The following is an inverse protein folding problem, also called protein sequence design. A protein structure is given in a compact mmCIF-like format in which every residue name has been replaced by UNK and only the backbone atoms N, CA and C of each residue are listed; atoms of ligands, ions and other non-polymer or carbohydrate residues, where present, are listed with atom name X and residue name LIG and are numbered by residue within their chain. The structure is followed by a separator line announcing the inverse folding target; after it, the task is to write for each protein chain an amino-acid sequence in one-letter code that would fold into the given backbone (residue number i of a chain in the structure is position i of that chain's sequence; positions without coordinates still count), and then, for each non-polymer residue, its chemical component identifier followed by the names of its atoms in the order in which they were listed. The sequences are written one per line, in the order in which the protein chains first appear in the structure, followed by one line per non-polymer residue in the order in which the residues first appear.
data_IF_913789937611
#
_entry.id   IF_913789937611
#
_cell.length_a   1.000
_cell.length_b   1.000
_cell.length_c   1.000
_cell.angle_alpha   90.00
_cell.angle_beta   90.00
_cell.angle_gamma   90.00
#
_symmetry.space_group_name_H-M   'P 1'
#
loop_
_entity.id
_entity.type
_entity.pdbx_description
1 polymer ?
#
# COMPACT_ATOMS: atom_id res chain seq x y z
N UNK A 1 14.82 -24.73 66.24
CA UNK A 1 13.63 -24.37 66.57
C UNK A 1 13.64 -23.00 66.97
N UNK A 2 12.44 -21.94 66.49
CA UNK A 2 11.92 -20.76 66.73
C UNK A 2 13.18 -19.63 67.61
N UNK A 3 13.28 -18.60 66.49
CA UNK A 3 12.80 -17.40 66.88
C UNK A 3 12.48 -16.77 65.87
N UNK A 4 11.50 -15.79 64.93
CA UNK A 4 10.99 -15.03 63.81
C UNK A 4 10.72 -14.02 64.55
N UNK A 5 11.50 -12.41 64.63
CA UNK A 5 10.90 -11.32 65.01
C UNK A 5 11.18 -10.21 64.77
N UNK A 6 10.86 -9.50 63.54
CA UNK A 6 10.42 -7.83 64.32
C UNK A 6 10.61 -7.14 63.71
N UNK A 7 10.48 -6.33 62.62
CA UNK A 7 8.73 -5.67 62.29
C UNK A 7 9.01 -4.36 61.47
N UNK A 8 7.63 -3.82 60.55
CA UNK A 8 7.90 -2.55 59.93
C UNK A 8 8.24 -1.82 59.14
N UNK A 9 7.77 -1.95 57.81
CA UNK A 9 6.60 -0.57 57.42
C UNK A 9 6.34 -0.54 56.55
N UNK A 10 4.55 0.47 56.70
CA UNK A 10 3.91 0.96 55.96
C UNK A 10 4.21 1.36 54.80
N UNK A 11 3.66 1.75 53.48
CA UNK A 11 2.71 2.55 52.67
C UNK A 11 3.12 1.74 51.13
N UNK A 12 2.25 2.10 50.46
CA UNK A 12 0.80 2.74 50.19
C UNK A 12 0.01 1.82 49.00
N UNK A 13 -1.11 2.24 49.13
CA UNK A 13 -2.54 1.85 48.65
C UNK A 13 -2.66 2.09 46.99
N UNK A 14 -2.23 1.29 46.27
CA UNK A 14 -2.86 1.81 45.08
C UNK A 14 -3.53 0.36 44.13
N UNK A 15 -4.43 -0.25 44.63
CA UNK A 15 -5.58 -0.70 43.47
C UNK A 15 -6.22 0.11 42.82
N UNK A 16 -5.80 0.09 41.96
CA UNK A 16 -6.63 0.30 40.53
C UNK A 16 -7.33 -0.78 39.93
N UNK A 17 -7.90 -1.22 39.95
CA UNK A 17 -9.20 -2.47 39.33
C UNK A 17 -8.82 -1.52 37.79
N UNK A 18 -8.28 -2.70 36.72
CA UNK A 18 -8.90 -2.64 35.30
C UNK A 18 -8.84 -3.84 34.89
N UNK A 19 -9.79 -4.67 35.12
CA UNK A 19 -10.21 -5.89 35.06
C UNK A 19 -11.29 -5.68 33.78
N UNK A 20 -10.93 -6.54 32.73
CA UNK A 20 -11.83 -7.20 31.64
C UNK A 20 -13.10 -5.75 30.63
N UNK A 21 -12.32 -5.20 30.26
CA UNK A 21 -13.59 -5.46 29.10
C UNK A 21 -12.58 -5.35 27.61
N UNK A 22 -11.71 -6.28 27.21
CA UNK A 22 -11.43 -6.85 26.03
C UNK A 22 -12.36 -7.43 25.27
N UNK A 23 -13.35 -6.67 24.60
CA UNK A 23 -14.53 -7.27 23.66
C UNK A 23 -14.35 -6.48 22.54
N UNK A 24 -14.19 -6.80 21.43
CA UNK A 24 -14.97 -6.57 20.23
C UNK A 24 -14.64 -5.44 19.26
N UNK A 25 -13.68 -5.09 19.09
CA UNK A 25 -13.66 -3.83 17.46
C UNK A 25 -13.29 -4.56 16.51
N UNK A 26 -13.46 -5.44 15.95
CA UNK A 26 -13.56 -5.54 14.31
C UNK A 26 -15.11 -5.23 14.06
N UNK A 27 -15.04 -3.70 13.70
CA UNK A 27 -15.27 -3.29 12.95
C UNK A 27 -15.30 -1.75 12.46
N UNK A 28 -15.02 -2.07 10.92
CA UNK A 28 -15.46 -1.03 9.67
C UNK A 28 -14.10 -0.21 9.56
N UNK A 29 -12.86 -0.17 9.17
CA UNK A 29 -12.66 0.88 7.70
C UNK A 29 -13.51 1.62 7.58
N UNK A 30 -14.03 2.63 7.93
CA UNK A 30 -14.62 4.15 7.44
C UNK A 30 -13.81 5.28 7.07
N UNK A 31 -13.13 4.80 6.11
CA UNK A 31 -12.25 6.26 5.68
C UNK A 31 -12.65 6.22 4.05
N UNK A 32 -13.40 7.16 3.23
CA UNK A 32 -14.01 7.32 2.36
C UNK A 32 -13.05 7.17 1.24
N UNK A 33 -12.83 6.13 0.48
CA UNK A 33 -11.45 5.89 -0.03
C UNK A 33 -11.58 4.28 -0.63
N UNK A 34 -12.61 3.73 -0.48
CA UNK A 34 -12.76 2.30 -1.28
C UNK A 34 -11.03 1.12 -0.59
N UNK A 35 -11.81 0.54 0.44
CA UNK A 35 -11.23 -0.52 0.66
C UNK A 35 -11.25 -1.76 -0.42
N UNK A 36 -11.07 -1.51 -1.74
CA UNK A 36 -10.63 -2.17 -3.07
C UNK A 36 -8.90 -2.46 -2.51
N UNK A 37 -8.53 -3.83 -2.93
CA UNK A 37 -7.46 -4.02 -2.34
C UNK A 37 -5.98 -3.77 -3.34
N UNK A 38 -6.15 -1.94 -4.27
CA UNK A 38 -5.54 -1.64 -4.37
C UNK A 38 -4.73 -0.45 -4.08
N UNK A 39 -4.69 -1.25 -2.33
CA UNK A 39 -3.57 -0.06 -1.85
C UNK A 39 -2.36 -0.56 -2.16
N UNK A 40 -1.56 0.52 -2.83
CA UNK A 40 -0.18 0.13 -3.38
C UNK A 40 0.62 0.88 -1.83
N UNK A 41 0.53 0.10 -0.78
CA UNK A 41 1.15 0.46 0.14
C UNK A 41 3.07 0.05 -0.10
N UNK A 42 3.52 1.94 -0.47
CA UNK A 42 4.91 1.64 -0.88
C UNK A 42 5.44 0.39 -1.32
N UNK A 43 5.15 0.16 -2.81
CA UNK A 43 5.90 -1.40 -3.57
C UNK A 43 7.31 -1.20 -2.70
N UNK A 44 7.49 -2.36 -1.73
CA UNK A 44 8.63 -2.46 -0.87
C UNK A 44 9.43 -3.31 -1.23
N UNK A 45 10.16 -3.09 -2.85
CA UNK A 45 11.48 -3.73 -3.16
C UNK A 45 12.55 -3.64 -2.17
N UNK A 46 12.92 -4.64 -1.32
CA UNK A 46 13.71 -4.46 -1.04
C UNK A 46 15.01 -5.52 -1.06
N UNK A 47 16.68 -5.51 -0.99
CA UNK A 47 17.66 -5.84 -1.42
C UNK A 47 18.52 -5.65 -0.03
N UNK A 48 18.59 -7.55 0.04
CA UNK A 48 19.37 -8.12 1.20
C UNK A 48 20.85 -8.87 0.69
N UNK A 49 21.84 -9.08 0.66
CA UNK A 49 22.80 -9.60 0.32
C UNK A 49 23.01 -9.01 -1.16
N UNK A 50 22.76 -10.40 -2.06
CA UNK A 50 22.51 -10.40 -3.96
C UNK A 50 20.55 -10.67 -4.06
N UNK A 51 19.73 -11.11 -2.74
CA UNK A 51 18.75 -11.45 -3.17
C UNK A 51 17.63 -9.90 -2.64
N UNK A 52 16.52 -10.21 -4.21
CA UNK A 52 15.80 -9.40 -4.09
C UNK A 52 14.05 -9.96 -3.65
N UNK A 53 13.57 -9.35 -2.62
CA UNK A 53 12.15 -9.46 -2.08
C UNK A 53 11.45 -8.33 -2.46
N UNK A 54 10.25 -8.65 -3.02
CA UNK A 54 8.84 -7.42 -3.60
C UNK A 54 7.94 -7.58 -2.76
N UNK A 55 7.32 -6.99 -2.18
CA UNK A 55 6.00 -6.97 -0.97
C UNK A 55 6.82 -8.19 -0.08
N UNK A 56 7.50 -8.33 0.65
CA UNK A 56 7.97 -9.21 1.35
C UNK A 56 8.13 -10.58 0.83
N UNK A 57 7.85 -10.65 -0.35
CA UNK A 57 7.87 -12.25 -0.60
C UNK A 57 9.38 -12.74 -1.71
N UNK A 58 10.43 -13.39 -1.31
CA UNK A 58 11.27 -13.52 -2.32
C UNK A 58 11.11 -13.66 -3.96
N UNK A 59 11.52 -12.69 -4.22
CA UNK A 59 11.53 -12.51 -6.12
C UNK A 59 12.72 -13.40 -6.96
N UNK A 60 13.68 -13.22 -6.47
CA UNK A 60 15.23 -13.94 -6.90
C UNK A 60 16.37 -13.63 -6.53
N UNK A 61 17.15 -13.23 -7.08
CA UNK A 61 18.74 -13.04 -6.94
C UNK A 61 19.12 -11.66 -7.64
N UNK A 62 19.63 -11.01 -7.72
CA UNK A 62 20.08 -9.83 -8.41
C UNK A 62 21.24 -9.92 -9.30
N UNK A 63 21.45 -9.64 -10.54
CA UNK A 63 22.62 -9.88 -11.35
C UNK A 63 23.56 -8.71 -10.42
N UNK A 64 24.87 -8.88 -11.58
CA UNK A 64 25.92 -8.25 -11.11
C UNK A 64 25.54 -6.76 -11.68
N UNK A 65 24.77 -6.58 -12.86
CA UNK A 65 24.66 -5.29 -13.22
C UNK A 65 23.54 -4.33 -12.26
N UNK A 66 21.97 -5.14 -11.67
CA UNK A 66 21.57 -4.84 -10.87
C UNK A 66 22.01 -4.35 -9.33
N UNK A 67 23.05 -5.38 -9.27
CA UNK A 67 24.07 -4.35 -7.94
C UNK A 67 24.37 -3.09 -8.06
N UNK A 68 25.14 -3.38 -9.11
CA UNK A 68 26.22 -2.16 -9.85
C UNK A 68 25.20 -1.22 -9.77
N UNK A 69 23.55 -1.22 -10.18
CA UNK A 69 22.77 0.40 -10.47
C UNK A 69 21.70 0.41 -9.08
N UNK A 70 21.77 -0.69 -8.12
CA UNK A 70 21.28 -0.59 -6.77
C UNK A 70 22.25 0.10 -5.71
N UNK A 71 23.83 0.28 -5.86
CA UNK A 71 24.65 0.87 -5.21
C UNK A 71 24.81 2.51 -5.91
N UNK A 72 24.52 2.31 -7.02
CA UNK A 72 24.28 4.03 -7.98
C UNK A 72 22.75 4.74 -7.26
N UNK A 73 22.00 3.90 -7.15
CA UNK A 73 21.03 4.64 -6.39
C UNK A 73 20.69 4.56 -4.93
N UNK A 74 21.67 3.71 -4.01
CA UNK A 74 21.91 4.15 -2.44
C UNK A 74 22.72 5.47 -2.84
N UNK A 75 23.32 5.86 -3.25
CA UNK A 75 24.76 6.93 -3.14
C UNK A 75 23.52 8.40 -3.84
N UNK A 76 22.42 7.95 -5.03
CA UNK A 76 21.61 9.03 -5.16
C UNK A 76 20.73 8.90 -3.66
N UNK A 77 20.18 7.88 -3.25
CA UNK A 77 19.14 8.34 -2.64
C UNK A 77 19.69 9.05 -0.47
N UNK A 78 21.26 8.82 -0.79
CA UNK A 78 21.84 9.27 0.65
C UNK A 78 22.07 11.05 -0.01
N UNK A 79 22.44 11.38 -1.06
CA UNK A 79 22.42 12.78 -1.98
C UNK A 79 21.39 13.99 -1.70
N UNK A 80 19.83 12.94 -2.18
CA UNK A 80 18.69 13.42 -1.77
C UNK A 80 18.27 13.51 -0.66
N UNK A 81 18.87 12.49 0.69
CA UNK A 81 18.65 12.93 2.23
C UNK A 81 19.13 13.85 2.19
N UNK A 82 20.27 14.41 1.95
CA UNK A 82 20.78 15.37 2.19
C UNK A 82 20.07 16.81 1.73
N UNK A 83 19.70 16.77 0.66
CA UNK A 83 19.22 17.86 -0.26
C UNK A 83 18.11 18.24 0.71
N UNK A 84 17.11 17.30 0.92
CA UNK A 84 15.62 17.23 1.66
C UNK A 84 16.47 17.68 3.04
N UNK A 85 17.03 17.57 4.07
CA UNK A 85 17.40 17.79 4.96
C UNK A 85 17.75 19.49 4.76
N UNK A 86 18.77 19.91 3.85
CA UNK A 86 19.21 20.78 3.91
C UNK A 86 17.60 22.21 3.12
N UNK A 87 17.23 21.63 2.32
CA UNK A 87 15.41 22.18 2.31
C UNK A 87 15.21 22.62 3.32
N UNK A 88 14.70 21.79 4.10
CA UNK A 88 13.76 22.08 4.85
C UNK A 88 14.44 23.11 6.61
N UNK A 89 15.79 23.05 6.45
CA UNK A 89 16.41 23.60 6.96
C UNK A 89 16.31 25.56 6.80
N UNK A 90 15.88 25.71 5.37
CA UNK A 90 16.12 26.98 5.21
C UNK A 90 14.67 27.27 4.85
N UNK A 91 13.40 25.90 4.82
CA UNK A 91 12.28 26.39 4.49
C UNK A 91 11.51 27.26 6.36
N UNK A 92 10.59 28.07 5.74
CA UNK A 92 9.93 28.45 4.68
C UNK A 92 10.63 29.83 3.56
N UNK A 93 11.54 29.99 3.58
CA UNK A 93 12.19 30.96 2.88
C UNK A 93 12.74 30.40 1.47
N UNK A 94 12.25 29.46 1.14
CA UNK A 94 12.56 28.75 -0.19
C UNK A 94 11.42 28.10 -0.87
N UNK A 95 11.38 28.39 -2.50
CA UNK A 95 10.53 27.88 -3.17
C UNK A 95 10.34 26.50 -3.76
N UNK A 96 9.08 26.48 -3.75
CA UNK A 96 8.60 24.93 -4.01
C UNK A 96 9.11 24.23 -4.86
N UNK A 97 9.92 24.87 -5.81
CA UNK A 97 10.69 24.80 -7.39
C UNK A 97 11.76 24.26 -6.61
N UNK A 98 11.92 24.84 -5.72
CA UNK A 98 13.51 23.79 -4.82
C UNK A 98 13.68 22.57 -4.28
N UNK A 99 12.04 22.15 -4.37
CA UNK A 99 12.34 20.94 -4.05
C UNK A 99 13.20 19.63 -4.20
N UNK A 100 14.10 19.05 -3.61
CA UNK A 100 14.59 18.34 -3.93
C UNK A 100 13.78 17.15 -5.11
N UNK A 101 14.56 16.38 -6.23
CA UNK A 101 13.77 15.66 -6.67
C UNK A 101 14.20 13.91 -6.36
N UNK A 102 13.53 13.05 -6.02
CA UNK A 102 13.90 11.91 -5.83
C UNK A 102 14.54 11.15 -6.81
N UNK A 103 15.26 10.85 -6.57
CA UNK A 103 15.81 9.48 -7.42
C UNK A 103 15.01 8.26 -8.10
N UNK A 104 14.96 8.21 -9.32
CA UNK A 104 14.30 7.39 -10.44
C UNK A 104 14.44 5.78 -9.43
N UNK A 105 13.31 4.66 -9.00
CA UNK A 105 13.34 3.44 -8.59
C UNK A 105 14.46 2.57 -9.85
N UNK A 106 15.28 1.79 -8.87
CA UNK A 106 15.81 1.33 -10.00
C UNK A 106 15.05 -0.36 -11.15
N UNK A 107 15.49 -0.27 -12.20
CA UNK A 107 15.22 -1.07 -13.22
C UNK A 107 14.59 -2.19 -12.94
N UNK A 108 14.94 -3.00 -11.78
CA UNK A 108 14.77 -4.34 -11.34
C UNK A 108 13.20 -3.88 -10.15
N UNK A 109 12.99 -2.73 -10.06
CA UNK A 109 11.78 -2.63 -9.63
C UNK A 109 10.62 -2.01 -10.04
N UNK A 110 9.88 -2.73 -10.62
CA UNK A 110 9.10 -2.07 -11.94
C UNK A 110 7.48 -1.79 -11.20
N UNK A 111 6.45 -1.36 -11.45
CA UNK A 111 5.08 -1.63 -11.47
C UNK A 111 4.39 -2.89 -11.20
N UNK A 112 5.13 -3.92 -12.66
CA UNK A 112 4.73 -4.94 -13.21
C UNK A 112 5.12 -5.98 -11.88
N UNK A 113 6.68 -5.59 -11.42
CA UNK A 113 6.81 -6.99 -9.85
C UNK A 113 6.36 -6.44 -9.06
N UNK A 114 6.01 -5.28 -8.95
CA UNK A 114 5.62 -5.06 -7.23
C UNK A 114 3.99 -5.12 -7.20
N UNK A 115 3.09 -5.07 -8.29
CA UNK A 115 2.01 -5.36 -8.22
C UNK A 115 1.75 -6.64 -8.12
N UNK A 116 0.73 -6.84 -7.07
CA UNK A 116 0.22 -8.07 -5.93
C UNK A 116 -1.27 -8.44 -6.00
N UNK A 117 -1.67 -9.21 -7.09
CA UNK A 117 -2.68 -9.88 -7.13
C UNK A 117 -3.10 -10.86 -6.37
N UNK A 118 -3.98 -10.84 -5.26
CA UNK A 118 -4.42 -11.73 -4.11
C UNK A 118 -5.74 -12.42 -4.54
N UNK A 119 -6.01 -13.38 -4.97
CA UNK A 119 -6.53 -14.64 -5.18
C UNK A 119 -6.99 -15.34 -4.01
N UNK A 120 -7.91 -16.14 -4.26
CA UNK A 120 -8.46 -17.20 -3.21
C UNK A 120 -7.47 -18.40 -3.57
N UNK A 121 -6.60 -18.72 -2.19
CA UNK A 121 -5.64 -19.33 -1.70
C UNK A 121 -4.44 -19.31 -2.34
N UNK A 122 -4.17 -18.14 -3.45
CA UNK A 122 -2.72 -17.85 -3.88
C UNK A 122 -2.50 -16.63 -4.28
N UNK A 123 -1.44 -15.86 -4.37
CA UNK A 123 -1.25 -14.86 -4.75
C UNK A 123 -0.39 -14.65 -5.88
N UNK A 124 -0.39 -13.50 -7.14
CA UNK A 124 0.29 -13.99 -8.15
C UNK A 124 1.20 -12.12 -8.20
N UNK A 125 2.08 -12.29 -8.39
CA UNK A 125 3.36 -11.20 -8.40
C UNK A 125 4.36 -11.67 -9.42
N UNK A 126 4.33 -9.99 -10.00
CA UNK A 126 5.63 -10.06 -11.15
C UNK A 126 5.52 -11.71 -12.06
N UNK A 127 4.26 -12.16 -12.31
CA UNK A 127 3.96 -13.94 -12.85
C UNK A 127 4.59 -14.48 -12.44
N UNK A 128 4.79 -14.97 -11.12
CA UNK A 128 4.83 -15.49 -10.13
C UNK A 128 3.79 -15.97 -9.65
N UNK A 129 3.48 -16.82 -9.08
CA UNK A 129 2.79 -17.75 -8.23
C UNK A 129 3.03 -18.27 -6.58
N UNK A 130 2.68 -17.38 -5.48
CA UNK A 130 2.88 -17.90 -4.08
C UNK A 130 1.58 -18.41 -3.65
N UNK A 131 2.26 -19.70 -2.50
CA UNK A 131 1.01 -19.61 -2.26
C UNK A 131 1.55 -19.74 -0.48
N UNK A 132 0.26 -18.29 0.39
CA UNK A 132 1.02 -18.16 1.22
C UNK A 132 2.66 -17.30 1.50
N UNK A 133 3.41 -17.04 1.91
CA UNK A 133 4.60 -17.08 1.36
C UNK A 133 5.73 -17.62 1.20
N UNK A 134 5.20 -18.76 -0.19
CA UNK A 134 6.23 -19.63 -0.88
C UNK A 134 6.29 -19.93 -2.08
N UNK A 135 7.33 -19.31 -2.86
CA UNK A 135 7.01 -19.64 -4.31
C UNK A 135 6.74 -21.12 -4.80
N UNK A 136 5.73 -20.96 -5.75
CA UNK A 136 5.23 -22.06 -6.21
C UNK A 136 5.56 -22.51 -7.67
N UNK A 137 5.50 -21.78 -8.38
CA UNK A 137 5.47 -21.92 -9.61
C UNK A 137 5.68 -20.11 -10.64
N UNK A 138 5.98 -20.12 -12.14
CA UNK A 138 5.79 -19.26 -12.67
C UNK A 138 4.38 -19.61 -13.65
N UNK A 139 4.10 -18.35 -13.82
CA UNK A 139 2.92 -18.42 -14.78
C UNK A 139 3.15 -18.83 -16.34
N UNK A 140 2.76 -19.77 -16.69
CA UNK A 140 2.69 -20.32 -18.27
C UNK A 140 2.21 -18.92 -18.75
N UNK A 141 2.95 -18.90 -20.60
CA UNK A 141 2.07 -17.85 -21.32
C UNK A 141 0.93 -17.58 -21.46
N UNK A 142 0.25 -18.59 -21.34
CA UNK A 142 -1.15 -18.29 -21.48
C UNK A 142 -2.07 -18.04 -20.50
N UNK A 143 -1.74 -17.99 -18.96
CA UNK A 143 -1.58 -17.29 -17.99
C UNK A 143 -1.15 -16.07 -17.51
N UNK A 144 -0.20 -15.65 -18.31
CA UNK A 144 -0.09 -14.01 -18.71
C UNK A 144 -0.75 -13.90 -19.23
N UNK A 145 -1.21 -13.98 -19.98
CA UNK A 145 -2.62 -13.34 -21.36
C UNK A 145 -3.49 -13.22 -20.45
N UNK A 146 -4.22 -14.22 -19.57
CA UNK A 146 -5.40 -13.95 -18.74
C UNK A 146 -4.86 -12.93 -17.66
N UNK A 147 -4.09 -12.77 -17.41
CA UNK A 147 -3.27 -11.94 -16.42
C UNK A 147 -3.38 -10.59 -16.78
N UNK A 148 -3.38 -10.80 -18.22
CA UNK A 148 -2.64 -9.13 -18.88
C UNK A 148 -4.55 -8.79 -18.87
N UNK A 149 -5.52 -9.38 -19.45
CA UNK A 149 -6.70 -9.07 -19.95
C UNK A 149 -7.19 -8.74 -18.62
N UNK A 150 -6.77 -9.13 -17.70
CA UNK A 150 -8.07 -9.32 -16.42
C UNK A 150 -7.48 -7.71 -15.53
N UNK A 151 -6.08 -7.27 -15.74
CA UNK A 151 -5.21 -6.40 -15.00
C UNK A 151 -5.95 -4.92 -15.78
N UNK A 152 -6.13 -5.50 -17.44
CA UNK A 152 -7.03 -4.40 -18.42
C UNK A 152 -8.49 -3.97 -17.85
N UNK A 153 -9.20 -5.18 -17.90
CA UNK A 153 -10.48 -4.82 -17.33
C UNK A 153 -10.78 -4.53 -16.08
N UNK A 154 -9.63 -4.85 -14.79
CA UNK A 154 -9.71 -3.80 -13.62
C UNK A 154 -9.61 -2.95 -14.05
N UNK A 155 -8.66 -1.58 -14.95
CA UNK A 155 -8.28 -0.50 -15.28
C UNK A 155 -9.36 0.00 -15.54
N UNK A 156 -10.20 -0.49 -16.32
CA UNK A 156 -11.40 0.02 -16.90
C UNK A 156 -12.31 0.20 -16.14
N UNK A 157 -12.61 -1.25 -15.67
CA UNK A 157 -13.88 -0.84 -14.21
C UNK A 157 -13.61 -0.17 -12.98
N UNK A 158 -12.01 0.50 -12.69
CA UNK A 158 -11.74 1.62 -12.12
C UNK A 158 -12.26 2.82 -12.32
N UNK A 159 -11.55 3.25 -13.74
CA UNK A 159 -11.79 4.05 -14.28
C UNK A 159 -13.09 4.64 -14.22
N UNK A 160 -14.49 3.56 -14.38
CA UNK A 160 -15.23 3.99 -14.51
C UNK A 160 -16.09 4.02 -12.96
N UNK A 161 -15.98 3.92 -12.14
CA UNK A 161 -15.79 3.85 -10.92
C UNK A 161 -15.24 5.14 -10.41
N UNK A 162 -14.28 5.70 -10.77
CA UNK A 162 -13.07 7.41 -10.09
C UNK A 162 -14.62 8.34 -10.87
N UNK A 163 -15.00 8.00 -11.93
CA UNK A 163 -16.04 8.62 -13.04
C UNK A 163 -17.07 8.76 -12.27
N UNK A 164 -17.89 7.95 -11.64
CA UNK A 164 -18.99 7.46 -10.78
C UNK A 164 -19.19 8.27 -9.31
N UNK A 165 -17.74 8.36 -8.59
CA UNK A 165 -17.44 9.01 -7.66
C UNK A 165 -17.41 10.35 -7.95
N UNK A 166 -16.64 11.14 -9.20
CA UNK A 166 -16.16 12.22 -9.40
C UNK A 166 -17.27 13.02 -9.97
N UNK A 167 -18.56 12.60 -10.27
CA UNK A 167 -19.85 12.91 -10.85
C UNK A 167 -20.97 13.03 -9.59
N UNK A 168 -20.60 12.36 -8.43
CA UNK A 168 -21.27 12.58 -7.30
C UNK A 168 -20.84 13.40 -5.97
N UNK A 169 -19.22 13.45 -6.07
CA UNK A 169 -19.00 14.16 -5.22
C UNK A 169 -18.97 15.75 -5.67
N UNK A 170 -19.50 16.58 -4.84
CA UNK A 170 -19.58 17.83 -4.26
C UNK A 170 -18.13 18.54 -4.22
N UNK A 171 -17.80 19.17 -4.59
CA UNK A 171 -16.46 19.73 -4.47
C UNK A 171 -16.53 20.13 -3.18
N UNK A 172 -15.25 19.32 -1.84
CA UNK A 172 -14.99 20.03 -0.66
C UNK A 172 -14.36 21.32 -0.02
N UNK A 173 -14.66 22.06 0.21
CA UNK A 173 -13.55 23.30 0.41
C UNK A 173 -13.85 23.41 2.54
N UNK A 174 -12.79 23.32 2.59
CA UNK A 174 -12.76 23.17 4.18
C UNK A 174 -11.29 24.32 4.49
N UNK A 175 -11.94 25.05 5.23
CA UNK A 175 -11.34 26.39 5.90
C UNK A 175 -10.98 25.72 7.51
N UNK A 176 -10.21 25.89 8.01
CA UNK A 176 -9.96 24.96 9.54
C UNK A 176 -10.44 23.61 9.31
N UNK A 177 -11.11 23.47 10.49
CA UNK A 177 -11.95 22.36 11.38
C UNK A 177 -13.66 22.19 10.45
N UNK A 178 -14.23 23.12 9.62
CA UNK A 178 -14.64 23.76 8.96
C UNK A 178 -15.03 23.14 7.64
N UNK A 179 -15.46 22.06 7.33
CA UNK A 179 -15.62 21.70 5.70
C UNK A 179 -17.09 22.06 5.26
N UNK A 180 -17.23 22.84 4.72
CA UNK A 180 -18.69 23.14 3.75
C UNK A 180 -18.88 22.34 2.41
N UNK A 181 -19.81 21.80 2.60
CA UNK A 181 -19.94 20.98 1.10
C UNK A 181 -20.35 22.02 0.56
N UNK A 182 -19.57 22.05 -0.53
CA UNK A 182 -20.21 23.02 -1.93
C UNK A 182 -20.80 22.01 -2.85
N UNK A 183 -22.44 22.12 -2.47
CA UNK A 183 -23.18 21.58 -4.14
C UNK A 183 -22.82 22.61 -4.85
N UNK A 184 -22.38 21.94 -6.27
CA UNK A 184 -22.08 23.11 -7.00
C UNK A 184 -23.59 23.27 -7.95
N UNK A 185 -23.83 24.53 -7.42
CA UNK A 185 -25.36 25.02 -8.02
C UNK A 185 -25.30 25.15 -9.53
N UNK A 186 -25.90 23.99 -10.26
CA UNK A 186 -26.08 24.12 -11.40
C UNK A 186 -25.04 24.41 -12.52
N UNK A 187 -24.44 23.04 -12.74
CA UNK A 187 -23.45 22.72 -13.62
C UNK A 187 -24.02 21.96 -14.25
N UNK A 188 -25.14 22.08 -15.52
CA UNK A 188 -25.46 20.85 -16.76
C UNK A 188 -25.39 19.46 -15.77
N UNK A 189 -26.53 18.53 -15.34
CA UNK A 189 -26.51 17.16 -15.50
C UNK A 189 -26.63 16.58 -16.60
N UNK A 190 -25.06 16.02 -16.94
CA UNK A 190 -25.00 15.13 -17.67
C UNK A 190 -25.75 14.51 -18.35
N UNK A 191 -26.77 14.44 -19.10
CA UNK A 191 -28.00 13.68 -19.35
C UNK A 191 -27.82 12.33 -19.96
N UNK A 192 -26.52 11.96 -20.07
CA UNK A 192 -26.18 10.98 -20.69
C UNK A 192 -25.86 9.69 -19.15
N UNK A 193 -26.32 8.34 -18.94
CA UNK A 193 -26.09 7.79 -17.92
C UNK A 193 -24.87 7.11 -18.16
N UNK A 194 -23.89 7.03 -17.47
CA UNK A 194 -22.30 6.55 -17.48
C UNK A 194 -22.88 5.22 -18.00
N UNK A 195 -22.25 4.48 -18.90
CA UNK A 195 -22.93 2.87 -19.11
C UNK A 195 -21.83 2.31 -18.52
N UNK A 196 -22.41 0.81 -17.74
CA UNK A 196 -22.02 -0.03 -16.28
C UNK A 196 -20.98 -0.46 -17.48
N UNK A 197 -19.89 -0.68 -17.11
CA UNK A 197 -18.53 -1.33 -17.15
C UNK A 197 -18.67 -2.93 -15.74
N UNK A 198 -18.85 -3.64 -16.35
CA UNK A 198 -18.53 -5.06 -15.83
C UNK A 198 -17.49 -5.64 -14.97
N UNK A 199 -17.38 -6.00 -13.79
CA UNK A 199 -15.86 -6.25 -13.27
C UNK A 199 -15.50 -7.61 -13.68
N UNK A 200 -14.07 -7.07 -14.52
CA UNK A 200 -14.04 -8.84 -15.12
C UNK A 200 -13.55 -10.09 -14.27
N UNK A 201 -13.32 -10.41 -15.00
CA UNK A 201 -14.03 -12.42 -14.53
C UNK A 201 -12.37 -12.60 -14.31
N UNK A 202 -12.36 -13.51 -13.15
CA UNK A 202 -11.48 -13.46 -12.26
C UNK A 202 -10.58 -14.80 -13.04
N UNK A 203 -9.10 -15.21 -13.21
CA UNK A 203 -8.91 -15.98 -13.74
C UNK A 203 -8.66 -17.28 -12.63
N UNK A 204 -8.26 -18.49 -12.78
CA UNK A 204 -8.18 -19.67 -11.83
C UNK A 204 -6.89 -20.05 -12.15
N UNK A 205 -5.74 -19.23 -11.26
CA UNK A 205 -4.36 -19.34 -11.17
C UNK A 205 -4.05 -20.50 -10.28
N UNK A 206 -4.79 -20.27 -9.16
CA UNK A 206 -4.70 -21.04 -7.97
C UNK A 206 -4.88 -22.49 -7.80
N UNK A 207 -6.32 -23.07 -8.88
CA UNK A 207 -6.48 -24.27 -8.68
C UNK A 207 -7.24 -24.73 -7.26
N UNK A 208 -8.56 -24.41 -7.15
CA UNK A 208 -9.52 -25.16 -6.15
C UNK A 208 -9.68 -26.41 -6.27
N UNK A 209 -8.90 -27.49 -5.10
CA UNK A 209 -9.50 -29.02 -4.92
C UNK A 209 -10.57 -28.76 -3.88
N UNK A 210 -11.58 -29.42 -3.97
CA UNK A 210 -12.53 -29.55 -3.15
C UNK A 210 -12.66 -30.67 -2.59
#
# INVERSE_FOLDING_TARGET
MHTITIIFSLLALFHTSSGTIAKRIQKRCISIGGCFAYHGTSAACIVTGTKLFVNGLYYGELTSADLNEYEKYKEAMTNYTAEVEEYNRRWPRVEISELPRKPDTPSFCDENITTQYVFNGCTVQGFKVYVGQNYARDLTSEEKDQLRKYTEGLKKYEEYYQSLVQQRFSSFSCNGFRCIEYHASSGKKSKNPLKPVPYPKTPDFCGYVY
#
